data_IF_834869150252
#
_entry.id   IF_834869150252
#
_cell.length_a   1.000
_cell.length_b   1.000
_cell.length_c   1.000
_cell.angle_alpha   90.00
_cell.angle_beta   90.00
_cell.angle_gamma   90.00
#
_symmetry.space_group_name_H-M   'P 1'
#
loop_
_entity.id
_entity.type
_entity.pdbx_description
1 polymer ?
#
# COMPACT_ATOMS: atom_id res chain seq x y z
N UNK A 1 2.60 13.60 -20.94
CA UNK A 1 2.63 12.71 -20.74
C UNK A 1 3.60 12.26 -19.71
N UNK A 2 4.28 13.16 -19.24
CA UNK A 2 5.41 12.73 -17.95
C UNK A 2 4.12 12.81 -16.52
N UNK A 3 3.79 13.86 -16.67
CA UNK A 3 2.36 14.78 -15.71
C UNK A 3 1.91 13.16 -15.17
N UNK A 4 0.92 12.63 -16.49
CA UNK A 4 -0.06 11.85 -16.53
C UNK A 4 0.59 10.59 -16.07
N UNK A 5 1.13 10.42 -16.51
CA UNK A 5 2.39 8.86 -15.96
C UNK A 5 2.60 8.86 -14.43
N UNK A 6 3.56 10.30 -13.82
CA UNK A 6 3.34 10.27 -12.09
C UNK A 6 1.97 10.84 -11.23
N UNK A 7 1.10 11.28 -11.60
CA UNK A 7 -0.38 11.08 -11.28
C UNK A 7 -1.18 9.72 -11.16
N UNK A 8 -0.72 8.93 -12.41
CA UNK A 8 -1.78 7.50 -12.43
C UNK A 8 -0.33 6.58 -11.36
N UNK A 9 0.92 6.67 -11.70
CA UNK A 9 1.53 6.19 -10.30
C UNK A 9 1.19 6.27 -9.08
N UNK A 10 0.87 8.10 -8.66
CA UNK A 10 0.61 7.89 -7.04
C UNK A 10 -0.33 7.43 -6.90
N UNK A 11 -1.64 7.51 -7.84
CA UNK A 11 -3.12 6.80 -7.91
C UNK A 11 -3.03 5.40 -7.33
N UNK A 12 -2.04 4.83 -8.56
CA UNK A 12 -1.36 3.37 -7.77
C UNK A 12 -1.17 2.75 -6.74
N UNK A 13 -0.48 3.51 -6.52
CA UNK A 13 0.58 3.66 -4.78
C UNK A 13 -0.56 3.82 -4.01
N UNK A 14 -1.67 4.48 -3.92
CA UNK A 14 -2.64 5.08 -3.05
C UNK A 14 -3.64 3.64 -2.99
N UNK A 15 -4.02 3.16 -3.95
CA UNK A 15 -4.31 2.06 -4.12
C UNK A 15 -3.88 0.92 -3.64
N UNK A 16 -2.90 0.11 -3.80
CA UNK A 16 -1.90 -0.72 -3.31
C UNK A 16 -1.75 -0.23 -1.58
N UNK A 17 -1.50 1.02 -0.88
CA UNK A 17 -1.46 1.26 0.55
C UNK A 17 -2.74 1.02 0.92
N UNK A 18 -3.92 1.64 0.55
CA UNK A 18 -5.08 1.31 1.30
C UNK A 18 -5.56 -0.15 0.96
N UNK A 19 -5.33 -0.83 0.46
CA UNK A 19 -5.37 -2.48 0.05
C UNK A 19 -4.93 -3.49 1.28
N UNK A 20 -3.78 -2.94 1.52
CA UNK A 20 -2.35 -3.14 2.43
C UNK A 20 -3.06 -2.92 4.07
N UNK A 21 -3.82 -1.72 3.91
CA UNK A 21 -4.24 -1.10 5.14
C UNK A 21 -5.52 -1.76 5.48
N UNK A 22 -6.30 -2.35 4.84
CA UNK A 22 -7.45 -3.11 4.78
C UNK A 22 -7.01 -4.45 5.27
N UNK A 23 -5.91 -4.90 4.46
CA UNK A 23 -5.56 -6.33 5.20
C UNK A 23 -4.73 -6.55 6.59
N UNK A 24 -3.99 -5.31 6.52
CA UNK A 24 -3.58 -5.40 8.20
C UNK A 24 -4.70 -5.08 8.89
N UNK A 25 -5.73 -4.20 8.58
CA UNK A 25 -7.47 -4.04 9.77
C UNK A 25 -7.68 -5.34 10.08
N UNK A 26 -7.89 -6.37 8.94
CA UNK A 26 -8.53 -7.66 9.18
C UNK A 26 -7.10 -8.05 10.05
N UNK A 27 -6.32 -8.28 9.48
CA UNK A 27 -5.08 -9.45 10.67
C UNK A 27 -5.60 -9.30 11.48
N UNK A 28 -5.12 -7.72 12.47
CA UNK A 28 -5.51 -7.13 13.38
C UNK A 28 -6.99 -7.30 14.29
N UNK A 29 -7.76 -7.50 13.50
CA UNK A 29 -9.35 -7.67 14.10
C UNK A 29 -9.01 -9.11 14.37
N UNK A 30 -8.65 -10.21 13.55
CA UNK A 30 -8.67 -11.61 13.23
C UNK A 30 -7.28 -12.53 14.46
N UNK A 31 -6.65 -11.16 15.24
CA UNK A 31 -6.03 -11.71 16.24
C UNK A 31 -6.09 -12.85 17.26
N UNK A 32 -7.22 -12.68 17.44
CA UNK A 32 -7.86 -13.74 18.92
C UNK A 32 -8.75 -14.59 18.07
N UNK A 33 -8.52 -14.93 16.46
CA UNK A 33 -9.05 -15.90 15.88
C UNK A 33 -8.20 -17.04 15.40
N UNK A 34 -8.80 -18.34 16.34
CA UNK A 34 -7.76 -19.68 16.51
C UNK A 34 -8.15 -20.25 15.13
N UNK A 35 -6.54 -20.86 13.90
CA UNK A 35 -6.52 -21.09 12.89
C UNK A 35 -6.77 -20.27 11.73
N UNK A 36 -6.53 -18.93 12.27
CA UNK A 36 -6.74 -17.49 11.69
C UNK A 36 -5.32 -17.41 10.35
N UNK A 37 -5.66 -17.53 9.39
CA UNK A 37 -3.74 -17.36 7.96
C UNK A 37 -3.87 -15.65 8.01
N UNK A 38 -3.03 -15.03 8.43
CA UNK A 38 -2.54 -13.49 8.13
C UNK A 38 -2.40 -12.98 6.74
N UNK A 39 -3.13 -12.35 6.10
CA UNK A 39 -2.87 -11.98 4.14
C UNK A 39 -1.52 -10.52 4.58
N UNK A 40 -0.84 -10.84 3.72
CA UNK A 40 0.43 -9.72 3.14
C UNK A 40 -0.77 -9.16 1.83
N UNK A 41 0.29 -8.18 1.50
CA UNK A 41 -0.66 -7.48 0.23
C UNK A 41 1.42 -6.75 -0.10
N UNK A 42 1.59 -6.94 -1.32
CA UNK A 42 2.25 -6.53 -2.21
C UNK A 42 2.52 -6.05 -3.46
N UNK A 43 2.90 -4.61 -3.88
CA UNK A 43 2.42 -4.05 -5.15
C UNK A 43 4.02 -3.39 -5.48
N UNK A 44 4.17 -2.78 -4.38
CA UNK A 44 5.43 -1.70 -5.00
C UNK A 44 6.55 -2.04 -5.77
N UNK A 45 6.94 -3.66 -5.65
CA UNK A 45 7.52 -4.09 -7.20
C UNK A 45 7.21 -3.99 -8.18
N UNK A 46 5.60 -4.19 -8.56
CA UNK A 46 5.20 -4.26 -9.91
C UNK A 46 4.82 -3.12 -9.99
N UNK A 47 4.48 -1.92 -9.37
CA UNK A 47 4.43 -0.38 -9.30
C UNK A 47 5.82 0.11 -9.96
N UNK A 48 7.52 -0.32 -9.18
CA UNK A 48 8.45 0.03 -10.12
C UNK A 48 8.87 -0.05 -11.28
N UNK A 49 8.19 -1.49 -11.16
CA UNK A 49 8.08 -2.27 -12.97
C UNK A 49 7.64 -1.35 -13.49
N UNK A 50 6.23 -0.94 -13.27
CA UNK A 50 5.28 -0.42 -13.95
C UNK A 50 5.19 0.80 -14.18
N UNK A 51 5.98 2.10 -13.66
CA UNK A 51 6.24 2.94 -13.53
C UNK A 51 7.47 2.77 -14.49
N UNK A 52 8.16 2.39 -14.67
CA UNK A 52 10.13 1.79 -15.57
C UNK A 52 9.46 1.64 -16.80
N UNK A 53 8.09 0.56 -17.29
CA UNK A 53 7.67 0.58 -18.06
C UNK A 53 6.72 1.60 -18.69
N UNK A 54 6.87 2.82 -18.47
CA UNK A 54 6.06 3.72 -18.32
C UNK A 54 4.28 3.53 -18.42
N UNK A 55 3.99 2.58 -17.66
CA UNK A 55 2.47 2.23 -17.58
C UNK A 55 2.25 1.79 -16.30
N UNK A 56 2.07 2.85 -15.26
CA UNK A 56 1.74 2.67 -14.34
C UNK A 56 0.69 2.21 -13.52
N UNK A 57 -0.66 2.28 -14.83
CA UNK A 57 -1.78 1.65 -14.92
C UNK A 57 -2.03 0.00 -14.90
N UNK A 58 -0.77 -0.82 -15.33
CA UNK A 58 -0.56 -2.22 -15.21
C UNK A 58 -0.38 -2.50 -13.98
N UNK A 59 -0.05 -1.97 -12.88
CA UNK A 59 0.28 -1.87 -11.37
C UNK A 59 -0.63 -3.26 -10.97
N UNK A 60 0.14 -4.42 -10.65
CA UNK A 60 -0.98 -5.55 -9.84
C UNK A 60 -0.51 -5.38 -8.30
N UNK A 61 -1.82 -5.51 -7.95
CA UNK A 61 -1.89 -5.59 -6.29
C UNK A 61 -1.84 -6.85 -5.85
N UNK A 62 -0.92 -7.75 -5.64
CA UNK A 62 -1.26 -9.11 -5.30
C UNK A 62 -1.34 -8.96 -3.42
N UNK A 63 -2.00 -10.07 -3.40
CA UNK A 63 -2.80 -10.87 -2.05
C UNK A 63 -1.72 -11.72 -1.44
N UNK A 64 -1.25 -12.60 -0.87
CA UNK A 64 -0.76 -13.79 -0.56
C UNK A 64 -0.96 -13.91 0.68
N UNK A 65 -0.71 -15.29 1.36
CA UNK A 65 -0.94 -15.61 2.74
C UNK A 65 0.82 -15.46 3.32
N UNK A 66 0.67 -15.20 4.69
CA UNK A 66 1.68 -14.73 6.01
C UNK A 66 2.66 -15.87 5.78
N UNK A 67 3.40 -16.15 5.64
CA UNK A 67 4.92 -17.07 5.90
C UNK A 67 5.19 -17.34 6.87
N UNK A 68 4.63 -16.47 7.96
CA UNK A 68 4.99 -16.78 9.67
C UNK A 68 4.42 -17.86 10.25
N UNK A 69 5.19 -18.60 10.55
CA UNK A 69 4.75 -19.31 11.84
C UNK A 69 3.94 -18.94 12.74
N UNK A 70 2.74 -20.46 12.37
CA UNK A 70 1.67 -20.24 13.13
C UNK A 70 2.06 -20.40 14.70
N UNK A 71 1.96 -19.51 15.48
CA UNK A 71 1.75 -20.21 17.04
C UNK A 71 0.88 -21.36 17.08
N UNK A 72 0.60 -21.47 19.11
CA UNK A 72 0.05 -23.13 19.33
C UNK A 72 -1.59 -22.76 18.85
N UNK A 73 -1.86 -22.12 18.59
CA UNK A 73 -3.46 -21.97 18.09
C UNK A 73 -3.59 -22.12 16.73
N UNK A 74 -2.08 -22.08 15.96
CA UNK A 74 -2.74 -22.49 14.43
C UNK A 74 -2.98 -20.83 13.84
N UNK A 75 -3.00 -19.90 14.90
CA UNK A 75 -2.82 -18.48 14.26
C UNK A 75 -1.34 -17.58 14.00
N UNK A 76 -1.54 -17.71 12.42
CA UNK A 76 0.10 -16.67 12.65
C UNK A 76 -0.21 -15.27 12.33
N UNK A 77 -1.36 -14.85 12.30
CA UNK A 77 -1.01 -13.43 12.73
C UNK A 77 0.09 -12.77 14.34
N UNK A 78 0.64 -11.92 13.69
CA UNK A 78 1.75 -11.34 14.92
C UNK A 78 1.27 -9.50 15.31
N UNK A 79 0.31 -9.65 15.73
CA UNK A 79 0.09 -8.46 16.01
C UNK A 79 1.15 -6.94 16.33
N UNK A 80 2.24 -7.13 16.60
CA UNK A 80 3.45 -5.99 16.90
C UNK A 80 4.05 -6.28 15.66
N UNK A 81 3.96 -7.60 14.51
CA UNK A 81 4.07 -6.86 13.33
C UNK A 81 3.13 -6.11 12.67
N UNK A 82 2.14 -6.56 12.64
CA UNK A 82 0.82 -5.58 12.16
C UNK A 82 0.80 -4.20 12.56
N UNK A 83 0.70 -4.11 13.31
CA UNK A 83 1.10 -2.55 13.62
C UNK A 83 2.26 -1.70 13.40
N UNK A 84 3.67 -2.46 13.08
CA UNK A 84 4.69 -1.61 12.67
C UNK A 84 3.86 -1.10 10.85
N UNK A 85 3.30 -2.78 10.47
CA UNK A 85 2.63 -2.46 8.98
C UNK A 85 1.77 -1.05 9.11
N UNK A 86 1.19 -1.20 9.78
CA UNK A 86 -0.31 -0.09 9.77
C UNK A 86 0.18 1.07 9.68
N UNK A 87 1.55 1.52 10.95
CA UNK A 87 2.21 2.59 11.00
C UNK A 87 2.79 3.09 9.67
N UNK A 88 3.55 2.08 9.28
CA UNK A 88 4.46 2.99 8.06
C UNK A 88 3.54 2.71 6.91
N UNK A 89 2.41 1.82 6.77
CA UNK A 89 1.82 1.92 5.39
C UNK A 89 0.41 3.24 5.70
N UNK A 90 0.74 3.81 6.63
CA UNK A 90 -0.08 5.23 7.06
C UNK A 90 1.00 6.15 6.78
N UNK A 91 2.26 6.35 7.37
CA UNK A 91 3.24 7.59 6.78
C UNK A 91 3.20 7.37 5.26
N UNK A 92 3.41 6.09 4.47
CA UNK A 92 3.73 5.92 3.22
C UNK A 92 2.09 7.01 2.70
N UNK A 93 0.95 6.77 3.65
CA UNK A 93 -0.24 6.98 2.90
C UNK A 93 -0.45 8.63 2.91
N UNK A 94 0.20 9.28 4.39
CA UNK A 94 0.40 10.94 4.29
C UNK A 94 1.34 11.65 3.18
N UNK A 95 2.47 10.85 3.35
CA UNK A 95 3.51 10.55 2.11
C UNK A 95 2.86 11.37 0.37
N UNK A 96 2.13 10.12 0.03
CA UNK A 96 1.90 9.86 -1.54
C UNK A 96 0.73 10.63 -1.67
N UNK A 97 -0.17 11.41 -0.34
CA UNK A 97 -1.42 12.69 -0.34
C UNK A 97 -0.86 13.89 -0.41
N UNK A 98 0.93 13.99 0.81
CA UNK A 98 1.00 15.22 0.51
C UNK A 98 2.20 15.58 -1.06
N UNK A 99 2.83 14.47 -2.06
CA UNK A 99 3.28 14.06 -3.27
C UNK A 99 1.97 14.92 -3.81
N UNK A 100 0.50 14.07 -4.13
CA UNK A 100 -0.02 14.98 -4.78
C UNK A 100 -0.73 16.30 -4.54
N UNK A 101 -0.50 16.87 -3.09
CA UNK A 101 -1.14 18.18 -2.68
C UNK A 101 0.00 19.20 -3.39
N UNK A 102 1.61 18.74 -3.42
CA UNK A 102 2.76 19.11 -4.18
C UNK A 102 2.39 19.56 -5.88
N UNK A 103 2.41 18.22 -6.53
CA UNK A 103 1.93 18.39 -7.71
C UNK A 103 1.30 19.80 -8.24
N UNK A 104 -0.45 19.47 -7.73
CA UNK A 104 -1.22 20.20 -7.54
C UNK A 104 -1.31 21.72 -7.60
N UNK A 105 -0.11 22.03 -6.22
CA UNK A 105 0.40 23.37 -5.94
C UNK A 105 1.04 23.79 -7.41
N UNK A 106 1.60 23.05 -7.45
CA UNK A 106 2.90 23.27 -9.28
C UNK A 106 1.92 23.94 -9.93
N UNK A 107 1.23 23.15 -10.46
CA UNK A 107 0.48 23.34 -11.59
C UNK A 107 -0.83 24.70 -11.46
N UNK A 108 -1.48 24.66 -10.58
CA UNK A 108 -1.86 25.76 -10.04
C UNK A 108 -1.17 27.40 -10.02
N UNK A 109 0.15 27.05 -9.89
CA UNK A 109 1.44 28.44 -9.63
C UNK A 109 1.28 28.32 -11.13
N UNK A 110 1.82 27.95 -11.84
CA UNK A 110 1.70 28.01 -13.73
C UNK A 110 0.79 28.63 -14.09
N UNK A 111 -0.72 27.80 -13.26
CA UNK A 111 -1.74 28.61 -14.22
C UNK A 111 -2.08 30.49 -13.44
N UNK A 112 -1.91 30.35 -12.72
CA UNK A 112 -1.75 32.02 -12.23
C UNK A 112 -1.02 32.94 -12.24
N UNK A 113 0.17 32.53 -13.02
CA UNK A 113 1.52 33.13 -13.24
C UNK A 113 1.34 33.49 -14.76
#
# INVERSE_FOLDING_TARGET
>A
MLDDVTSVTLQAAMTGLAQRQRVTANNIANVETSGYIAQRVSFEDSLASAFNAGNPASTVVQQTASTDNSGVNGNNVNLSSEIVIDEETTMQNQLVAGALTAKYGLISTVLQG
#
